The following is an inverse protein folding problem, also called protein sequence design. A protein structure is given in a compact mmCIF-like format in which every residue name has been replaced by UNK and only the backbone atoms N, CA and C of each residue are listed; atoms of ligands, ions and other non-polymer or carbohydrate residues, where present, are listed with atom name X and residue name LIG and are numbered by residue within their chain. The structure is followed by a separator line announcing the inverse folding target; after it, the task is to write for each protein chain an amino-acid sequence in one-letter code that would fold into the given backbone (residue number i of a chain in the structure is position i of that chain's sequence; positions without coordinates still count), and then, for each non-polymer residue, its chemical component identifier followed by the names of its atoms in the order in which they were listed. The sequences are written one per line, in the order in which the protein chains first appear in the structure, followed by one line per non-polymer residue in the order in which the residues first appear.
data_IF_714332127282
#
_entry.id   IF_714332127282
#
_cell.length_a   1.000
_cell.length_b   1.000
_cell.length_c   1.000
_cell.angle_alpha   90.00
_cell.angle_beta   90.00
_cell.angle_gamma   90.00
#
_symmetry.space_group_name_H-M   'P 1'
#
loop_
_entity.id
_entity.type
_entity.pdbx_description
1 polymer ?
#
# COMPACT_ATOMS: atom_id res chain seq x y z
N UNK A 1 9.33 -19.58 -5.42
CA UNK A 1 8.74 -19.03 -4.55
C UNK A 1 9.05 -20.00 -3.17
N UNK A 2 9.63 -19.07 -1.95
CA UNK A 2 10.14 -19.40 -0.65
C UNK A 2 9.01 -19.22 0.31
N UNK A 3 8.89 -19.89 1.23
CA UNK A 3 8.01 -20.36 2.61
C UNK A 3 8.52 -19.36 3.57
N UNK A 4 8.10 -18.29 4.15
CA UNK A 4 8.40 -17.39 5.45
C UNK A 4 8.19 -18.69 6.53
N UNK A 5 9.36 -18.50 7.30
CA UNK A 5 9.69 -19.44 8.77
C UNK A 5 9.68 -18.72 9.85
N UNK A 6 9.06 -18.98 11.20
CA UNK A 6 9.28 -18.40 12.35
C UNK A 6 9.80 -19.17 13.38
N UNK A 7 10.46 -19.07 14.46
CA UNK A 7 10.49 -20.10 15.41
C UNK A 7 9.68 -20.02 16.38
N UNK A 8 9.56 -20.80 17.36
CA UNK A 8 8.52 -20.74 18.19
C UNK A 8 8.36 -19.38 18.93
N UNK A 9 8.97 -18.34 19.20
CA UNK A 9 9.03 -17.35 19.88
C UNK A 9 7.92 -16.11 18.54
N UNK A 10 7.99 -16.87 17.75
CA UNK A 10 7.89 -15.73 16.26
C UNK A 10 8.55 -14.97 15.75
N UNK A 11 9.93 -15.09 15.77
CA UNK A 11 10.97 -14.82 15.55
C UNK A 11 11.26 -14.89 13.80
N UNK A 12 11.49 -14.35 13.26
CA UNK A 12 11.75 -14.40 11.70
C UNK A 12 13.06 -15.73 11.75
N UNK A 13 12.82 -16.41 10.86
CA UNK A 13 14.38 -17.46 10.32
C UNK A 13 14.36 -17.30 8.82
N UNK A 14 15.49 -17.88 8.62
CA UNK A 14 15.57 -17.77 7.02
C UNK A 14 14.31 -18.47 6.06
N UNK A 15 13.71 -17.86 5.21
CA UNK A 15 12.88 -18.36 4.35
C UNK A 15 13.33 -19.95 3.32
N UNK A 16 12.72 -20.85 3.66
CA UNK A 16 12.80 -22.09 3.31
C UNK A 16 12.27 -22.65 1.63
N UNK A 17 12.68 -23.48 1.69
CA UNK A 17 11.63 -24.32 -0.13
C UNK A 17 10.85 -24.60 0.25
N UNK A 18 9.67 -24.73 -0.38
CA UNK A 18 8.73 -25.58 -0.16
C UNK A 18 8.65 -26.55 -0.05
N UNK A 19 9.47 -27.09 -0.48
CA UNK A 19 9.85 -28.63 0.14
C UNK A 19 10.09 -29.25 1.05
N UNK A 20 11.19 -28.55 1.38
CA UNK A 20 11.36 -28.55 2.82
C UNK A 20 10.04 -27.81 4.09
N UNK A 21 8.99 -27.02 3.48
CA UNK A 21 8.40 -26.88 4.44
C UNK A 21 7.08 -27.82 4.28
N UNK A 22 7.22 -28.53 3.51
CA UNK A 22 6.02 -29.90 3.43
C UNK A 22 6.73 -30.86 4.15
N UNK A 23 7.75 -31.11 4.09
CA UNK A 23 8.72 -32.11 5.12
C UNK A 23 8.08 -31.67 6.63
N UNK A 24 8.66 -30.48 7.21
CA UNK A 24 8.55 -29.68 8.33
C UNK A 24 7.15 -30.36 8.52
N UNK A 25 6.07 -29.81 8.41
CA UNK A 25 4.71 -29.91 8.19
C UNK A 25 4.30 -31.78 8.35
N UNK A 26 4.73 -32.02 7.40
CA UNK A 26 4.08 -33.81 7.61
C UNK A 26 4.86 -34.15 8.62
N UNK A 27 5.85 -33.61 9.37
CA UNK A 27 6.33 -34.23 10.44
C UNK A 27 6.17 -33.91 11.30
N UNK A 28 5.08 -32.85 11.84
CA UNK A 28 4.53 -32.14 12.55
C UNK A 28 5.33 -31.26 13.23
N UNK A 29 6.72 -30.97 13.04
CA UNK A 29 7.23 -29.93 13.71
C UNK A 29 7.38 -28.64 13.23
N UNK A 30 6.28 -28.42 12.36
CA UNK A 30 6.15 -26.94 11.84
C UNK A 30 4.29 -26.93 11.96
N UNK A 31 4.22 -25.90 12.16
CA UNK A 31 2.56 -25.62 11.77
C UNK A 31 2.51 -24.60 10.67
N UNK A 32 0.79 -24.34 10.39
CA UNK A 32 0.91 -23.07 9.68
C UNK A 32 0.67 -22.00 10.49
N UNK A 33 1.35 -20.58 10.22
CA UNK A 33 0.90 -19.36 10.90
C UNK A 33 0.41 -18.19 10.10
N UNK A 34 0.63 -18.44 9.14
CA UNK A 34 -0.46 -17.75 8.20
C UNK A 34 -0.24 -18.07 6.63
N UNK A 35 -1.20 -17.90 5.67
CA UNK A 35 -1.74 -18.00 4.50
C UNK A 35 -0.96 -17.87 3.40
N UNK A 36 -0.87 -16.14 3.49
CA UNK A 36 -0.38 -15.10 2.65
C UNK A 36 0.36 -13.91 3.20
N UNK A 37 1.28 -13.54 3.23
CA UNK A 37 2.17 -14.43 2.28
C UNK A 37 2.50 -15.68 3.00
N UNK A 38 2.61 -16.81 2.28
CA UNK A 38 2.66 -18.82 3.31
C UNK A 38 3.77 -18.79 4.78
N UNK A 39 3.41 -18.72 5.44
CA UNK A 39 4.25 -18.97 6.89
C UNK A 39 4.27 -19.88 7.52
N UNK A 40 5.04 -21.08 7.83
CA UNK A 40 5.06 -21.30 9.03
C UNK A 40 5.60 -21.74 10.45
N UNK A 41 5.24 -21.46 11.08
CA UNK A 41 6.08 -21.54 12.55
C UNK A 41 6.47 -23.00 12.67
N UNK A 42 8.31 -23.43 13.28
CA UNK A 42 8.72 -24.24 13.71
C UNK A 42 8.37 -23.73 15.19
N UNK A 43 8.08 -25.49 15.79
CA UNK A 43 7.47 -25.68 17.51
C UNK A 43 8.94 -26.08 18.06
N UNK A 44 9.74 -26.60 17.64
CA UNK A 44 10.71 -27.12 18.38
C UNK A 44 12.48 -26.68 18.26
N UNK A 45 12.33 -24.98 17.00
CA UNK A 45 13.46 -24.82 17.46
C UNK A 45 13.35 -23.14 18.19
N UNK A 46 14.50 -22.53 18.49
CA UNK A 46 14.70 -21.24 18.46
C UNK A 46 15.89 -19.96 17.66
N UNK A 47 15.59 -18.86 17.64
CA UNK A 47 16.34 -18.52 16.23
C UNK A 47 17.53 -18.30 16.56
N UNK A 48 18.10 -18.54 18.12
CA UNK A 48 19.36 -18.16 18.69
C UNK A 48 20.54 -19.51 18.33
N UNK A 49 19.83 -20.44 18.42
CA UNK A 49 20.26 -21.88 17.36
C UNK A 49 20.38 -21.79 15.97
N UNK A 50 20.02 -20.93 15.07
CA UNK A 50 19.95 -20.75 14.12
C UNK A 50 20.53 -19.79 13.22
N UNK A 51 21.54 -20.35 12.37
CA UNK A 51 22.68 -19.10 11.46
C UNK A 51 21.39 -18.05 10.25
N UNK A 52 20.87 -17.14 10.88
CA UNK A 52 20.07 -16.19 9.49
C UNK A 52 20.63 -15.17 9.00
N UNK A 53 20.38 -14.71 7.41
CA UNK A 53 21.14 -13.81 6.81
C UNK A 53 20.05 -12.81 6.98
N UNK A 54 21.11 -11.65 6.46
CA UNK A 54 20.05 -10.20 6.47
C UNK A 54 19.41 -10.58 4.93
N UNK A 55 18.18 -9.72 4.68
CA UNK A 55 17.23 -9.20 3.98
C UNK A 55 17.20 -7.78 3.85
N UNK A 56 17.12 -7.42 2.22
CA UNK A 56 16.61 -6.02 2.41
C UNK A 56 15.69 -6.26 1.43
N UNK A 57 14.45 -5.08 1.68
CA UNK A 57 13.32 -4.25 1.49
C UNK A 57 13.86 -3.42 0.09
N UNK A 58 13.16 -3.83 -0.69
CA UNK A 58 13.24 -2.88 -1.94
C UNK A 58 11.85 -2.62 -2.59
N UNK A 59 11.68 -1.33 -2.61
CA UNK A 59 10.42 -0.39 -2.69
C UNK A 59 10.09 0.10 -4.22
N UNK A 60 9.43 0.17 -5.03
CA UNK A 60 9.60 1.05 -6.09
C UNK A 60 8.06 1.76 -6.08
N UNK A 61 8.19 2.92 -5.97
CA UNK A 61 6.76 3.37 -5.77
C UNK A 61 6.59 4.43 -7.06
N UNK A 62 5.38 3.75 -7.81
CA UNK A 62 4.55 4.75 -8.68
C UNK A 62 2.97 5.13 -8.74
N UNK A 63 2.43 5.44 -9.57
CA UNK A 63 0.99 6.80 -9.04
C UNK A 63 0.17 5.92 -8.55
N UNK A 64 0.22 4.35 -9.07
CA UNK A 64 -0.70 3.35 -8.71
C UNK A 64 -0.99 2.38 -8.45
N UNK A 65 0.46 1.85 -8.21
CA UNK A 65 0.94 1.02 -7.58
C UNK A 65 2.31 0.68 -7.04
N UNK A 66 2.58 0.44 -5.32
CA UNK A 66 4.44 0.24 -5.14
C UNK A 66 4.58 -0.93 -5.65
N UNK A 67 5.48 -1.70 -5.92
CA UNK A 67 6.35 -2.47 -5.95
C UNK A 67 6.95 -2.94 -4.93
N UNK A 68 6.92 -4.30 -4.25
CA UNK A 68 7.79 -4.62 -2.96
C UNK A 68 8.23 -5.93 -3.01
N UNK A 69 9.85 -5.81 -3.14
CA UNK A 69 10.67 -7.17 -2.93
C UNK A 69 11.28 -7.29 -1.73
N UNK A 70 11.15 -8.68 -1.09
CA UNK A 70 12.41 -8.78 -0.42
C UNK A 70 13.51 -10.08 -1.35
N UNK A 71 14.73 -9.61 -0.73
CA UNK A 71 15.89 -9.84 -1.09
C UNK A 71 16.18 -10.22 -0.39
N UNK A 72 16.96 -11.35 -0.49
CA UNK A 72 18.59 -12.53 0.31
C UNK A 72 19.73 -12.25 -0.87
N UNK A 73 20.59 -11.13 -0.50
CA UNK A 73 22.26 -10.92 -1.41
C UNK A 73 21.34 -10.81 -2.95
N UNK A 74 21.92 -11.71 -3.26
CA UNK A 74 21.50 -11.37 -5.34
C UNK A 74 20.02 -12.53 -5.75
N UNK A 75 19.23 -12.70 -4.78
CA UNK A 75 18.14 -13.57 -4.75
C UNK A 75 16.75 -13.07 -4.20
N UNK A 76 15.65 -12.68 -5.10
CA UNK A 76 14.62 -12.44 -5.07
C UNK A 76 13.83 -13.70 -3.99
N UNK A 77 13.71 -13.44 -2.45
CA UNK A 77 12.68 -14.15 -1.68
C UNK A 77 11.42 -14.30 -1.95
N UNK A 78 10.81 -12.79 -2.02
CA UNK A 78 9.11 -12.88 -2.40
C UNK A 78 9.30 -10.98 -2.77
N UNK A 79 7.67 -11.04 -3.59
CA UNK A 79 7.26 -9.95 -3.95
C UNK A 79 6.17 -10.00 -4.49
N UNK A 80 5.07 -8.47 -4.72
CA UNK A 80 4.07 -8.04 -4.28
C UNK A 80 3.88 -6.68 -4.97
N UNK A 81 2.38 -6.17 -5.38
CA UNK A 81 2.31 -4.82 -6.03
C UNK A 81 1.17 -4.50 -4.58
N UNK A 82 1.71 -3.20 -4.25
CA UNK A 82 0.75 -1.90 -3.44
C UNK A 82 -0.10 -1.56 -4.42
N UNK A 83 -1.20 -2.02 -4.37
CA UNK A 83 -2.27 -0.95 -5.30
C UNK A 83 -2.59 0.31 -4.05
N UNK A 84 -2.33 1.74 -5.00
CA UNK A 84 -2.97 2.72 -4.55
C UNK A 84 -4.40 2.95 -4.83
N UNK A 85 -4.96 3.57 -3.10
CA UNK A 85 -6.41 4.09 -3.47
C UNK A 85 -6.14 5.84 -4.05
N UNK A 86 -5.12 6.25 -3.81
CA UNK A 86 -4.88 7.73 -4.42
C UNK A 86 -6.01 8.17 -5.29
N UNK A 87 -6.34 7.58 -6.51
CA UNK A 87 -6.84 7.79 -7.97
C UNK A 87 -8.40 8.04 -7.44
N UNK A 88 -8.73 6.54 -6.50
CA UNK A 88 -10.26 6.82 -6.43
C UNK A 88 -10.42 7.56 -5.23
N UNK A 89 -9.63 8.44 -4.61
CA UNK A 89 -10.25 9.07 -3.53
C UNK A 89 -10.16 10.73 -4.21
N UNK A 90 -9.08 10.73 -5.12
CA UNK A 90 -9.19 11.86 -5.97
C UNK A 90 -9.70 12.36 -7.06
N UNK A 91 -10.51 11.13 -7.49
CA UNK A 91 -12.06 11.19 -8.32
C UNK A 91 -13.22 11.15 -7.22
N UNK A 92 -13.31 10.66 -6.43
CA UNK A 92 -13.90 11.03 -5.86
C UNK A 92 -14.47 12.46 -5.14
N UNK A 93 -13.15 13.22 -4.45
CA UNK A 93 -12.88 14.47 -4.02
C UNK A 93 -13.24 15.30 -5.16
N UNK A 94 -12.77 15.14 -6.80
CA UNK A 94 -13.63 15.57 -8.29
C UNK A 94 -14.89 15.77 -8.01
N UNK A 95 -15.43 14.53 -7.91
CA UNK A 95 -17.21 14.68 -8.18
C UNK A 95 -17.73 15.34 -7.00
N UNK A 96 -17.50 15.20 -5.86
CA UNK A 96 -17.84 15.73 -4.75
C UNK A 96 -17.89 17.70 -5.41
N UNK A 97 -16.50 18.40 -5.74
CA UNK A 97 -16.64 19.27 -6.09
C UNK A 97 -17.35 19.59 -7.27
N UNK A 98 -17.19 19.11 -8.45
CA UNK A 98 -18.27 19.00 -9.56
C UNK A 98 -20.15 19.18 -9.11
N UNK A 99 -19.95 18.33 -8.28
CA UNK A 99 -21.91 18.53 -8.01
C UNK A 99 -21.96 19.99 -7.01
N UNK A 100 -20.88 20.01 -6.16
CA UNK A 100 -21.02 21.63 -5.61
C UNK A 100 -21.33 22.64 -6.24
N UNK A 101 -20.61 22.63 -7.01
CA UNK A 101 -20.53 23.97 -8.08
C UNK A 101 -21.82 23.92 -8.63
N UNK A 102 -22.59 22.58 -9.85
CA UNK A 102 -23.71 22.55 -10.34
C UNK A 102 -24.46 23.25 -9.71
N UNK A 103 -24.86 22.54 -8.13
CA UNK A 103 -25.75 22.99 -7.67
C UNK A 103 -25.89 24.22 -7.34
N UNK A 104 -24.68 25.26 -6.95
CA UNK A 104 -24.41 26.56 -6.58
C UNK A 104 -24.69 27.46 -8.11
N UNK A 105 -24.40 26.93 -9.26
CA UNK A 105 -24.79 27.39 -9.99
C UNK A 105 -26.60 27.20 -11.05
N UNK A 106 -27.35 26.24 -10.81
CA UNK A 106 -28.31 25.65 -10.79
C UNK A 106 -29.13 26.27 -10.13
N UNK A 107 -28.59 26.91 -8.79
CA UNK A 107 -29.85 27.40 -7.66
C UNK A 107 -29.50 28.72 -7.71
N UNK A 108 -29.40 29.45 -8.88
CA UNK A 108 -29.38 30.78 -9.44
C UNK A 108 -29.76 32.09 -9.67
N UNK A 109 -30.98 30.68 -9.85
CA UNK A 109 -32.64 31.21 -10.43
C UNK A 109 -33.06 32.31 -9.82
N UNK A 110 -33.31 32.45 -8.82
CA UNK A 110 -33.81 34.03 -7.70
C UNK A 110 -32.20 34.84 -7.70
N UNK A 111 -30.97 34.29 -7.57
CA UNK A 111 -29.79 35.23 -7.37
C UNK A 111 -29.59 36.00 -8.32
N UNK A 112 -30.08 36.90 -8.18
CA UNK A 112 -29.48 38.60 -9.08
C UNK A 112 -28.19 38.50 -9.09
N UNK A 113 -27.56 38.40 -10.47
CA UNK A 113 -26.66 38.87 -10.59
C UNK A 113 -26.08 39.91 -9.96
N UNK A 114 -24.76 40.18 -9.19
CA UNK A 114 -23.93 40.63 -8.06
C UNK A 114 -22.83 41.49 -8.62
N UNK A 115 -23.80 41.93 -10.00
CA UNK A 115 -22.34 42.92 -11.16
C UNK A 115 -22.03 44.34 -10.61
N UNK A 116 -22.72 45.10 -9.63
CA UNK A 116 -22.67 45.65 -8.96
C UNK A 116 -22.22 45.70 -7.58
N UNK A 117 -22.58 44.30 -6.63
CA UNK A 117 -21.76 44.33 -5.70
C UNK A 117 -20.49 43.79 -5.05
N UNK A 118 -19.78 43.37 -6.62
CA UNK A 118 -18.38 43.66 -6.54
C UNK A 118 -17.49 44.72 -6.51
N UNK A 119 -17.46 45.23 -5.00
CA UNK A 119 -17.12 46.87 -4.65
C UNK A 119 -14.96 46.54 -5.13
N UNK A 120 -14.95 47.64 -6.30
CA UNK A 120 -13.84 47.47 -6.96
C UNK A 120 -13.39 48.99 -6.15
N UNK A 121 -11.69 48.98 -5.84
CA UNK A 121 -11.37 50.01 -5.25
C UNK A 121 -11.45 51.23 -6.34
N UNK A 122 -11.09 52.19 -6.03
CA UNK A 122 -10.69 53.33 -6.77
C UNK A 122 -9.35 53.13 -7.81
N UNK A 123 -9.33 53.18 -9.14
CA UNK A 123 -8.09 53.04 -9.52
C UNK A 123 -8.07 51.76 -10.12
N UNK A 124 -9.22 50.65 -9.97
CA UNK A 124 -8.89 49.14 -10.56
C UNK A 124 -9.15 49.24 -12.00
N UNK A 125 -8.08 48.80 -12.77
CA UNK A 125 -7.95 48.16 -14.08
C UNK A 125 -8.46 47.16 -14.74
N UNK A 126 -9.16 46.73 -15.53
CA UNK A 126 -9.48 45.54 -16.25
C UNK A 126 -8.27 44.69 -16.75
N UNK A 127 -7.69 43.43 -16.63
CA UNK A 127 -6.69 42.73 -16.64
C UNK A 127 -6.86 42.81 -18.21
N UNK A 128 -5.74 43.09 -18.75
CA UNK A 128 -5.24 43.07 -20.10
C UNK A 128 -5.32 41.92 -21.05
N UNK A 129 -5.95 41.80 -21.91
CA UNK A 129 -6.38 40.26 -22.60
C UNK A 129 -4.85 39.98 -23.01
#
# INVERSE_FOLDING_TARGET
MRVFVLDKNKKPLDPCQPARARILLKQGRAKVFRRYPFTIIICDLEELECVTHNHQIKLDPGSQTTGLAIVQEKVVVWGAELTHRGLQIRDGLTSRRKLRSSRRNRKTRYRQPRFLNRKRPDGWLAPSL
#
